data_IF_550339099786
#
_entry.id   IF_550339099786
#
_cell.length_a   1.000
_cell.length_b   1.000
_cell.length_c   1.000
_cell.angle_alpha   90.00
_cell.angle_beta   90.00
_cell.angle_gamma   90.00
#
_symmetry.space_group_name_H-M   'P 1'
#
loop_
_entity.id
_entity.type
_entity.pdbx_description
1 polymer ?
#
# COMPACT_ATOMS: atom_id res chain seq x y z
N UNK A 1 31.40 5.26 -13.79
CA UNK A 1 29.83 4.43 -13.68
C UNK A 1 29.00 5.37 -13.37
N UNK A 2 27.65 5.38 -13.73
CA UNK A 2 26.41 6.48 -13.19
C UNK A 2 25.50 5.55 -13.47
N UNK A 3 24.99 4.64 -12.22
CA UNK A 3 23.83 4.15 -12.82
C UNK A 3 23.11 4.40 -11.52
N UNK A 4 21.86 3.99 -10.65
CA UNK A 4 20.88 4.19 -9.74
C UNK A 4 19.81 3.30 -10.06
N UNK A 5 19.85 2.22 -8.95
CA UNK A 5 18.09 1.39 -9.18
C UNK A 5 17.43 1.75 -7.48
N UNK A 6 16.24 2.34 -7.89
CA UNK A 6 15.03 3.19 -7.31
C UNK A 6 14.03 1.86 -6.63
N UNK A 7 13.40 1.89 -6.00
CA UNK A 7 12.36 1.29 -5.55
C UNK A 7 10.92 1.88 -6.23
N UNK A 8 9.84 1.48 -6.97
CA UNK A 8 8.74 1.85 -7.50
C UNK A 8 8.03 2.61 -6.78
N UNK A 9 7.11 2.00 -5.36
CA UNK A 9 5.78 2.12 -4.75
C UNK A 9 6.10 2.96 -3.60
N UNK A 10 5.93 4.05 -3.84
CA UNK A 10 6.18 5.11 -2.71
C UNK A 10 7.61 6.08 -3.03
N UNK A 11 8.18 5.57 -4.24
CA UNK A 11 9.46 6.08 -3.99
C UNK A 11 9.63 7.13 -5.74
N UNK A 12 9.09 6.42 -6.61
CA UNK A 12 9.03 6.82 -8.03
C UNK A 12 7.54 7.49 -8.44
N UNK A 13 6.81 6.69 -7.83
CA UNK A 13 5.01 6.44 -7.95
C UNK A 13 4.78 6.73 -6.49
N UNK A 14 3.81 7.50 -6.57
CA UNK A 14 2.94 7.89 -4.67
C UNK A 14 1.61 6.92 -5.33
N UNK A 15 1.94 5.48 -4.96
CA UNK A 15 1.33 4.24 -4.69
C UNK A 15 0.50 4.11 -3.41
N UNK A 16 0.53 4.40 -2.28
CA UNK A 16 0.66 3.89 -1.09
C UNK A 16 -0.53 4.06 -0.80
N UNK A 17 -1.64 4.80 -0.82
CA UNK A 17 -2.84 5.42 -0.34
C UNK A 17 -3.71 4.25 -1.38
N UNK A 18 -3.75 3.97 -2.38
CA UNK A 18 -3.97 3.02 -3.43
C UNK A 18 -4.09 1.74 -3.30
N UNK A 19 -2.54 1.32 -2.89
CA UNK A 19 -2.56 -0.20 -2.12
C UNK A 19 -3.56 -0.51 -0.97
N UNK A 20 -3.60 0.75 0.05
CA UNK A 20 -4.62 0.71 0.99
C UNK A 20 -6.09 0.24 0.62
N UNK A 21 -6.19 0.79 -0.65
CA UNK A 21 -8.09 1.04 -0.92
C UNK A 21 -8.10 -0.53 -1.57
N UNK A 22 -7.21 -0.60 -2.22
CA UNK A 22 -7.31 -2.37 -3.04
C UNK A 22 -6.93 -3.40 -2.24
N UNK A 23 -6.65 -3.57 -0.89
CA UNK A 23 -6.55 -4.11 -0.05
C UNK A 23 -8.13 -4.33 0.90
N UNK A 24 -8.78 -2.68 1.67
CA UNK A 24 -9.59 -2.43 1.84
C UNK A 24 -10.73 -3.12 1.18
N UNK A 25 -11.03 -3.19 -0.40
CA UNK A 25 -11.82 -3.65 -0.80
C UNK A 25 -11.87 -5.45 -1.40
N UNK A 26 -10.48 -5.57 -1.16
CA UNK A 26 -10.23 -7.44 -1.32
C UNK A 26 -10.54 -7.43 0.58
N UNK A 27 -10.67 -7.42 1.34
CA UNK A 27 -10.82 -7.55 2.79
C UNK A 27 -12.80 -7.34 2.85
N UNK A 28 -13.26 -6.53 2.48
CA UNK A 28 -14.93 -6.16 2.09
C UNK A 28 -15.29 -7.63 1.50
N UNK A 29 -14.90 -7.76 0.39
CA UNK A 29 -15.29 -8.89 0.04
C UNK A 29 -14.89 -10.41 0.70
N UNK A 30 -14.42 -10.17 1.45
CA UNK A 30 -13.90 -11.27 2.15
C UNK A 30 -14.87 -10.97 3.29
N UNK A 31 -16.08 -10.10 3.63
CA UNK A 31 -16.72 -9.92 4.85
C UNK A 31 -15.89 -9.31 6.39
N UNK A 32 -14.73 -9.20 5.90
CA UNK A 32 -13.91 -8.55 7.04
C UNK A 32 -13.76 -6.69 7.14
N UNK A 33 -14.63 -6.31 7.56
CA UNK A 33 -14.21 -4.89 7.69
C UNK A 33 -12.85 -3.84 8.49
N UNK A 34 -12.00 -3.09 7.55
CA UNK A 34 -11.18 -2.71 8.29
C UNK A 34 -11.22 -1.14 8.08
N UNK A 35 -10.38 0.15 8.91
CA UNK A 35 -10.42 1.10 8.66
C UNK A 35 -9.30 1.56 7.90
N UNK A 36 -9.00 2.55 7.03
CA UNK A 36 -7.92 2.98 6.23
C UNK A 36 -6.48 2.67 7.24
N UNK A 37 -6.77 3.27 8.54
CA UNK A 37 -5.75 3.68 9.22
C UNK A 37 -5.12 2.24 9.92
N UNK A 38 -6.18 1.23 10.07
CA UNK A 38 -5.86 0.34 10.67
C UNK A 38 -4.96 -0.19 9.42
N UNK A 39 -5.55 -0.08 8.07
CA UNK A 39 -4.60 -1.23 7.33
C UNK A 39 -3.23 -0.32 7.31
N UNK A 40 -3.07 1.05 6.94
CA UNK A 40 -1.74 1.34 7.31
C UNK A 40 -0.85 0.77 8.31
N UNK A 41 -1.60 0.87 9.34
CA UNK A 41 -0.79 0.21 10.44
C UNK A 41 -0.46 -1.27 10.19
N UNK A 42 -0.82 -2.09 9.44
CA UNK A 42 -0.78 -3.35 9.31
C UNK A 42 0.17 -3.23 8.31
N UNK A 43 0.33 -2.68 7.16
CA UNK A 43 1.16 -2.86 6.02
C UNK A 43 2.11 -2.65 6.39
N UNK A 44 3.58 -3.34 6.25
CA UNK A 44 5.12 -2.86 6.25
C UNK A 44 4.79 -1.43 5.43
N UNK A 45 5.94 -0.56 6.80
CA UNK A 45 6.37 0.41 6.47
C UNK A 45 7.66 0.33 5.67
N UNK A 46 7.54 0.17 3.44
CA UNK A 46 8.42 1.06 2.70
C UNK A 46 7.99 2.23 2.27
#
# INVERSE_FOLDING_TARGET
MRAAIFDLDGTLVDSNDLHVEAWRETFRHFGKEFTASELHQRSPRW
#
